data_IF_289343627111
#
_entry.id   IF_289343627111
#
_cell.length_a   1.000
_cell.length_b   1.000
_cell.length_c   1.000
_cell.angle_alpha   90.00
_cell.angle_beta   90.00
_cell.angle_gamma   90.00
#
_symmetry.space_group_name_H-M   'P 1'
#
loop_
_entity.id
_entity.type
_entity.pdbx_description
1 polymer ?
#
# COMPACT_ATOMS: atom_id res chain seq x y z
N UNK A 1 -26.42 11.77 5.65
CA UNK A 1 -25.33 12.46 5.29
C UNK A 1 -24.88 13.77 5.79
N UNK A 2 -24.43 13.82 6.60
CA UNK A 2 -23.98 15.53 7.61
C UNK A 2 -23.62 16.70 6.39
N UNK A 3 -24.36 17.41 6.47
CA UNK A 3 -24.04 18.57 5.04
C UNK A 3 -22.69 18.76 5.12
N UNK A 4 -21.83 18.84 6.01
CA UNK A 4 -20.07 19.27 6.33
C UNK A 4 -19.52 18.04 5.56
N UNK A 5 -19.63 16.66 5.67
CA UNK A 5 -19.14 15.88 5.10
C UNK A 5 -18.88 15.75 3.86
N UNK A 6 -20.39 15.88 3.06
CA UNK A 6 -20.27 16.02 1.73
C UNK A 6 -19.94 17.14 1.15
N UNK A 7 -19.81 18.29 1.83
CA UNK A 7 -19.23 19.36 1.05
C UNK A 7 -17.68 18.81 1.14
N UNK A 8 -17.15 18.72 2.05
CA UNK A 8 -16.17 18.30 2.73
C UNK A 8 -15.43 17.37 1.09
N UNK A 9 -16.05 16.26 0.97
CA UNK A 9 -15.79 14.97 -0.55
C UNK A 9 -15.93 15.67 -1.67
N UNK A 10 -16.86 17.14 -1.68
CA UNK A 10 -16.97 17.91 -2.95
C UNK A 10 -15.19 18.53 -3.60
N UNK A 11 -15.03 19.22 -2.13
CA UNK A 11 -13.75 20.17 -2.37
C UNK A 11 -12.81 19.57 -2.15
N UNK A 12 -12.91 18.21 -1.87
CA UNK A 12 -11.41 17.31 -1.87
C UNK A 12 -11.72 16.80 -3.76
N UNK A 13 -13.05 16.49 -4.30
CA UNK A 13 -12.96 16.07 -5.23
C UNK A 13 -12.48 17.01 -6.33
N UNK A 14 -13.10 18.60 -6.16
CA UNK A 14 -12.36 19.79 -7.03
C UNK A 14 -10.76 19.83 -6.82
N UNK A 15 -10.04 19.63 -5.51
CA UNK A 15 -8.24 19.83 -5.67
C UNK A 15 -8.06 18.50 -6.08
N UNK A 16 -8.56 17.58 -6.32
CA UNK A 16 -8.19 16.08 -6.85
C UNK A 16 -7.48 16.55 -8.38
N UNK A 17 -9.00 17.05 -9.21
CA UNK A 17 -8.87 17.77 -10.23
C UNK A 17 -8.28 18.68 -10.56
N UNK A 18 -7.66 19.43 -9.93
CA UNK A 18 -6.63 20.58 -9.96
C UNK A 18 -5.00 20.13 -9.80
N UNK A 19 -4.73 18.94 -9.62
CA UNK A 19 -3.58 18.66 -9.24
C UNK A 19 -2.72 17.56 -10.27
N UNK A 20 -3.69 16.44 -10.98
CA UNK A 20 -3.49 15.82 -12.00
C UNK A 20 -3.42 16.75 -12.98
N UNK A 21 -3.80 17.96 -13.31
CA UNK A 21 -3.24 18.82 -14.41
C UNK A 21 -1.80 19.45 -14.30
N UNK A 22 -0.46 18.86 -12.73
CA UNK A 22 0.16 20.02 -12.69
C UNK A 22 1.86 18.71 -12.91
N UNK A 23 1.74 17.78 -13.20
CA UNK A 23 2.60 16.77 -13.15
C UNK A 23 3.49 16.43 -14.39
N UNK A 24 3.90 17.34 -14.83
CA UNK A 24 4.65 17.00 -16.12
C UNK A 24 6.29 17.55 -16.31
N UNK A 25 7.22 16.78 -16.37
CA UNK A 25 8.72 17.17 -16.56
C UNK A 25 9.58 17.13 -15.27
N UNK A 26 10.71 16.24 -15.48
CA UNK A 26 11.91 16.65 -14.93
C UNK A 26 12.81 15.95 -15.46
N UNK A 27 13.37 15.75 -16.88
CA UNK A 27 14.68 16.28 -16.60
C UNK A 27 15.41 15.24 -16.14
N UNK A 28 16.62 14.65 -17.06
CA UNK A 28 17.85 13.75 -16.56
C UNK A 28 19.16 14.55 -15.97
N UNK A 29 19.19 13.61 -14.89
CA UNK A 29 20.69 13.32 -14.39
C UNK A 29 20.68 12.89 -12.89
N UNK A 30 22.00 11.79 -12.78
CA UNK A 30 22.16 11.64 -10.98
C UNK A 30 21.51 12.34 -10.23
N UNK A 31 21.25 13.79 -10.01
CA UNK A 31 20.58 14.51 -9.45
C UNK A 31 18.93 14.14 -9.37
N UNK A 32 18.36 13.79 -10.60
CA UNK A 32 17.17 13.37 -11.11
C UNK A 32 16.88 11.46 -10.68
N UNK A 33 17.95 10.68 -10.67
CA UNK A 33 17.61 9.09 -9.71
C UNK A 33 17.57 9.47 -8.82
N UNK A 34 18.15 10.66 -7.63
CA UNK A 34 18.14 10.30 -6.38
C UNK A 34 16.30 11.32 -5.86
N UNK A 35 16.35 11.83 -6.66
CA UNK A 35 14.79 12.71 -6.46
C UNK A 35 13.56 11.31 -6.47
N UNK A 36 13.38 10.95 -7.61
CA UNK A 36 13.01 9.59 -8.00
C UNK A 36 12.98 8.79 -6.86
N UNK A 37 14.47 8.34 -5.85
CA UNK A 37 14.29 7.27 -5.06
C UNK A 37 13.74 8.08 -3.52
N UNK A 38 13.88 9.22 -3.70
CA UNK A 38 13.25 10.42 -2.77
C UNK A 38 11.68 10.29 -2.52
N UNK A 39 11.11 10.23 -3.90
CA UNK A 39 9.91 9.44 -4.24
C UNK A 39 9.32 8.54 -3.85
N UNK A 40 9.87 7.51 -4.35
CA UNK A 40 9.45 6.53 -3.91
C UNK A 40 9.65 6.30 -2.13
N UNK A 41 10.61 6.30 -1.94
CA UNK A 41 11.02 6.34 -0.52
C UNK A 41 9.37 6.86 0.19
N UNK A 42 9.09 8.33 -0.26
CA UNK A 42 7.68 8.83 0.53
C UNK A 42 6.35 7.81 0.25
N UNK A 43 6.15 7.37 -1.17
CA UNK A 43 5.09 6.46 -1.44
C UNK A 43 5.03 5.52 -0.70
N UNK A 44 6.21 4.83 -0.40
CA UNK A 44 6.78 3.19 0.44
C UNK A 44 6.39 3.83 2.01
N UNK A 45 6.63 5.28 2.69
CA UNK A 45 6.32 4.89 3.67
C UNK A 45 4.50 5.49 3.83
N UNK A 46 4.38 6.12 3.21
CA UNK A 46 2.76 5.91 2.67
C UNK A 46 1.40 4.96 2.39
N UNK A 47 2.29 4.07 1.87
CA UNK A 47 1.36 3.22 1.37
C UNK A 47 1.47 1.80 2.55
N UNK A 48 2.77 1.61 3.33
CA UNK A 48 2.73 0.66 4.47
C UNK A 48 2.23 1.59 5.70
N UNK A 49 2.25 2.40 5.74
CA UNK A 49 1.56 3.41 6.84
C UNK A 49 -0.20 3.60 6.85
N UNK A 50 -1.04 3.77 6.03
CA UNK A 50 -2.35 3.43 5.47
C UNK A 50 -2.56 2.01 5.33
N UNK A 51 -2.03 1.10 4.58
CA UNK A 51 -2.45 -0.08 4.91
C UNK A 51 -2.34 -0.79 6.17
N UNK A 52 -1.25 -0.65 6.94
CA UNK A 52 -1.29 -0.93 8.37
C UNK A 52 -2.25 -0.69 8.99
N UNK A 53 -2.89 0.73 9.30
CA UNK A 53 -3.62 1.89 9.54
C UNK A 53 -5.05 1.31 9.53
N UNK A 54 -5.37 0.86 7.84
CA UNK A 54 -6.60 0.42 7.60
C UNK A 54 -7.20 -1.00 7.79
N UNK A 55 -5.42 -1.58 7.46
CA UNK A 55 -5.86 -2.81 8.37
C UNK A 55 -6.72 -3.34 9.84
N UNK A 56 -5.74 -2.28 10.48
CA UNK A 56 -6.05 -2.26 11.51
C UNK A 56 -7.44 -2.15 12.26
N UNK A 57 -8.02 -1.00 11.00
CA UNK A 57 -9.80 -0.98 11.55
C UNK A 57 -10.57 -2.10 11.22
N UNK A 58 -10.00 -3.01 10.71
CA UNK A 58 -11.14 -3.99 9.79
C UNK A 58 -10.68 -5.44 10.56
N UNK A 59 -9.34 -5.24 10.86
CA UNK A 59 -9.00 -7.00 11.61
C UNK A 59 -9.10 -7.01 12.47
N UNK A 60 -9.53 -7.54 13.34
CA UNK A 60 -9.37 -8.26 14.40
C UNK A 60 -9.53 -10.00 14.41
N UNK A 61 -8.12 -9.78 13.20
CA UNK A 61 -7.46 -11.51 12.94
C UNK A 61 -8.31 -12.27 13.25
N UNK A 62 -8.67 -12.96 11.60
CA UNK A 62 -9.00 -14.42 11.10
C UNK A 62 -9.30 -15.02 9.91
N UNK A 63 -9.25 -15.72 9.21
CA UNK A 63 -9.27 -16.62 8.14
C UNK A 63 -10.89 -15.88 7.03
N UNK A 64 -10.78 -16.27 6.15
CA UNK A 64 -11.52 -15.56 5.32
C UNK A 64 -13.13 -16.60 4.68
N UNK A 65 -13.44 -17.16 5.05
CA UNK A 65 -14.20 -18.39 4.77
C UNK A 65 -15.65 -18.12 5.25
N UNK A 66 -16.72 -18.44 4.63
CA UNK A 66 -18.22 -18.39 5.05
C UNK A 66 -18.55 -18.39 6.43
N UNK A 67 -17.56 -20.21 6.62
CA UNK A 67 -17.90 -20.38 8.40
C UNK A 67 -17.15 -19.05 9.29
N UNK A 68 -15.78 -18.50 9.13
CA UNK A 68 -15.45 -17.41 9.48
C UNK A 68 -16.38 -16.37 9.72
N UNK A 69 -16.53 -16.13 8.77
CA UNK A 69 -18.25 -14.61 8.73
C UNK A 69 -18.48 -14.71 9.77
N UNK A 70 -19.51 -15.87 9.86
CA UNK A 70 -20.33 -15.84 10.91
C UNK A 70 -19.55 -16.70 12.33
N UNK A 71 -18.35 -16.67 12.56
CA UNK A 71 -17.85 -16.92 13.80
C UNK A 71 -17.00 -14.88 14.27
N UNK A 72 -16.94 -14.65 13.29
CA UNK A 72 -16.62 -13.23 13.43
C UNK A 72 -17.68 -12.72 13.57
N UNK A 73 -18.88 -12.60 13.47
CA UNK A 73 -20.47 -11.89 14.07
C UNK A 73 -20.37 -12.44 15.40
N UNK A 74 -20.20 -13.69 15.75
CA UNK A 74 -20.40 -13.29 16.83
C UNK A 74 -19.67 -13.25 17.68
N UNK A 75 -18.36 -12.31 17.92
CA UNK A 75 -17.79 -12.23 18.37
C UNK A 75 -17.98 -10.55 18.83
N UNK A 76 -18.59 -10.00 18.09
CA UNK A 76 -18.71 -8.24 17.84
C UNK A 76 -19.82 -7.81 18.93
N UNK A 77 -19.22 -7.08 19.79
CA UNK A 77 -19.94 -7.02 21.11
C UNK A 77 -21.37 -6.26 20.97
N UNK A 78 -21.74 -5.98 19.58
CA UNK A 78 -23.08 -5.66 19.45
C UNK A 78 -23.74 -7.33 19.31
N UNK A 79 -23.11 -8.51 18.77
CA UNK A 79 -24.22 -9.52 18.62
C UNK A 79 -23.92 -9.68 20.03
N UNK A 80 -22.97 -9.58 20.86
CA UNK A 80 -23.04 -11.00 22.27
C UNK A 80 -23.91 -9.71 22.83
N UNK A 81 -24.52 -8.59 23.07
CA UNK A 81 -25.40 -7.76 23.67
C UNK A 81 -27.00 -8.42 22.76
N UNK A 82 -27.02 -8.17 21.95
CA UNK A 82 -27.87 -8.95 21.56
C UNK A 82 -28.39 -9.98 21.70
N UNK A 83 -27.58 -10.91 21.63
CA UNK A 83 -27.61 -12.81 22.22
C UNK A 83 -28.02 -12.12 23.81
N UNK A 84 -27.69 -11.59 24.86
CA UNK A 84 -28.14 -11.38 26.17
C UNK A 84 -29.39 -10.94 26.30
N UNK A 85 -29.89 -9.73 25.12
CA UNK A 85 -31.19 -9.18 24.93
C UNK A 85 -32.56 -10.58 24.70
N UNK A 86 -32.02 -11.30 23.90
CA UNK A 86 -32.72 -12.50 23.16
C UNK A 86 -33.17 -13.74 24.59
N UNK A 87 -31.51 -13.92 25.07
CA UNK A 87 -31.38 -14.85 26.19
C UNK A 87 -33.06 -14.39 27.07
N UNK A 88 -32.44 -13.05 27.58
CA UNK A 88 -33.60 -12.19 28.72
C UNK A 88 -35.07 -12.21 28.72
N UNK A 89 -35.43 -12.12 27.31
CA UNK A 89 -36.65 -12.69 26.78
C UNK A 89 -37.13 -13.77 27.85
N UNK A 90 -37.06 -15.02 27.06
CA UNK A 90 -37.59 -16.42 27.62
C UNK A 90 -38.11 -15.91 28.98
N UNK A 91 -37.30 -15.53 30.00
CA UNK A 91 -37.65 -15.36 31.35
C UNK A 91 -38.68 -14.08 31.75
N UNK A 92 -38.89 -13.42 30.61
CA UNK A 92 -39.86 -12.32 30.81
C UNK A 92 -41.43 -12.49 30.39
N UNK A 93 -42.36 -12.27 31.21
CA UNK A 93 -43.83 -12.36 31.24
C UNK A 93 -43.82 -10.95 29.93
N UNK A 94 -45.06 -11.31 29.32
CA UNK A 94 -45.75 -10.22 28.39
C UNK A 94 -45.88 -8.99 28.87
N UNK A 95 -45.14 -8.52 28.19
CA UNK A 95 -44.81 -6.21 28.82
C UNK A 95 -44.20 -5.90 28.19
N UNK A 96 -44.17 -4.40 28.35
CA UNK A 96 -43.09 -3.35 27.25
C UNK A 96 -41.60 -4.11 27.26
N UNK A 97 -41.29 -4.23 28.35
CA UNK A 97 -39.56 -4.57 28.62
C UNK A 97 -39.09 -5.99 27.91
N UNK A 98 -39.97 -6.67 27.97
CA UNK A 98 -39.93 -7.76 26.90
C UNK A 98 -40.25 -7.31 25.76
N UNK A 99 -41.02 -6.89 25.09
CA UNK A 99 -41.45 -6.40 23.48
C UNK A 99 -40.42 -5.12 23.41
N UNK A 100 -39.36 -4.48 24.21
CA UNK A 100 -38.22 -3.77 23.26
C UNK A 100 -36.90 -4.59 23.32
N UNK A 101 -36.75 -5.50 24.31
CA UNK A 101 -35.38 -6.63 24.22
C UNK A 101 -35.89 -7.27 23.24
N UNK A 102 -36.83 -7.90 22.33
CA UNK A 102 -37.20 -8.99 21.15
C UNK A 102 -36.38 -7.91 20.22
N UNK A 103 -36.76 -6.74 19.99
CA UNK A 103 -36.90 -5.36 19.03
C UNK A 103 -35.50 -5.17 18.97
N UNK A 104 -35.27 -4.79 20.47
CA UNK A 104 -33.46 -4.45 20.50
C UNK A 104 -32.36 -5.82 20.26
N UNK A 105 -32.52 -7.01 20.63
CA UNK A 105 -32.27 -7.84 20.51
C UNK A 105 -31.43 -8.28 18.86
N UNK A 106 -32.89 -8.18 18.07
CA UNK A 106 -32.94 -8.72 16.49
C UNK A 106 -31.63 -7.38 16.53
N UNK A 107 -31.90 -6.19 16.64
CA UNK A 107 -31.35 -4.95 15.78
C UNK A 107 -30.44 -4.75 16.11
N UNK A 108 -29.93 -5.23 17.56
CA UNK A 108 -28.26 -5.68 17.84
C UNK A 108 -27.20 -6.65 16.80
N UNK A 109 -27.98 -7.81 16.71
CA UNK A 109 -27.33 -8.96 15.97
C UNK A 109 -27.42 -8.35 14.45
N UNK A 110 -28.33 -7.51 13.58
CA UNK A 110 -28.39 -6.76 12.24
C UNK A 110 -27.07 -5.91 12.30
N UNK A 111 -27.00 -4.91 12.92
CA UNK A 111 -25.86 -4.20 13.66
C UNK A 111 -24.16 -5.08 13.55
N UNK A 112 -24.05 -6.08 13.93
CA UNK A 112 -23.11 -6.65 14.14
C UNK A 112 -22.95 -7.39 12.74
N UNK A 113 -24.65 -7.67 12.13
CA UNK A 113 -23.54 -8.43 10.18
C UNK A 113 -22.91 -7.08 9.72
N UNK A 114 -23.51 -5.71 9.73
CA UNK A 114 -23.29 -4.83 9.09
C UNK A 114 -22.01 -4.51 9.30
N UNK A 115 -21.46 -4.67 10.40
CA UNK A 115 -20.30 -4.24 10.66
C UNK A 115 -19.37 -5.14 10.20
N UNK A 116 -19.38 -6.35 10.15
CA UNK A 116 -18.37 -7.91 9.86
C UNK A 116 -18.87 -7.56 8.20
N UNK A 117 -19.77 -7.14 7.55
CA UNK A 117 -19.99 -7.31 6.15
C UNK A 117 -19.22 -5.93 5.66
N UNK A 118 -18.91 -4.89 6.12
CA UNK A 118 -18.04 -3.96 6.64
C UNK A 118 -16.76 -4.19 6.55
N UNK A 119 -16.12 -4.66 7.71
CA UNK A 119 -15.06 -5.08 7.18
C UNK A 119 -14.26 -5.65 5.77
N UNK A 120 -15.19 -6.56 5.91
CA UNK A 120 -14.78 -7.48 5.26
C UNK A 120 -14.58 -7.16 3.69
N UNK A 121 -15.38 -5.97 3.47
CA UNK A 121 -15.39 -4.92 1.97
C UNK A 121 -14.13 -4.45 2.10
N UNK A 122 -13.70 -3.88 2.87
CA UNK A 122 -12.27 -2.96 3.22
C UNK A 122 -11.39 -3.92 2.78
N UNK A 123 -11.19 -5.14 3.56
CA UNK A 123 -9.84 -5.92 4.00
C UNK A 123 -9.99 -6.49 2.37
N UNK A 124 -11.38 -6.77 1.53
CA UNK A 124 -10.94 -7.41 0.26
C UNK A 124 -10.61 -6.51 -0.93
N UNK A 125 -11.37 -5.49 -0.79
CA UNK A 125 -10.88 -4.36 -1.82
C UNK A 125 -9.94 -3.01 -1.49
N UNK A 126 -9.76 -2.99 -0.24
CA UNK A 126 -8.93 -1.80 -0.14
C UNK A 126 -7.73 -2.25 0.05
N UNK A 127 -7.33 -3.79 1.55
CA UNK A 127 -5.94 -3.27 2.61
C UNK A 127 -5.44 -4.64 1.33
N UNK A 128 -6.23 -5.47 0.57
CA UNK A 128 -5.50 -6.30 0.28
C UNK A 128 -5.01 -5.58 -0.94
N UNK A 129 -5.33 -4.96 -2.06
CA UNK A 129 -5.27 -4.18 -3.13
C UNK A 129 -3.58 -2.98 -2.72
N UNK A 130 -3.89 -2.38 -1.53
CA UNK A 130 -2.81 -1.91 -1.46
C UNK A 130 -1.45 -2.43 -0.88
N UNK A 131 -1.66 -3.74 -0.33
CA UNK A 131 -0.66 -5.10 -0.21
C UNK A 131 -0.33 -5.18 -1.38
N UNK A 132 -1.32 -5.68 -2.00
CA UNK A 132 -0.49 -6.37 -3.69
C UNK A 132 0.57 -5.24 -4.37
N UNK A 133 0.07 -3.90 -4.00
CA UNK A 133 0.81 -2.93 -4.73
C UNK A 133 2.19 -3.02 -3.78
N UNK A 134 2.27 -3.26 -2.49
CA UNK A 134 3.66 -3.40 -1.38
C UNK A 134 4.57 -3.93 -1.82
N UNK A 135 4.11 -5.46 -1.99
CA UNK A 135 4.52 -6.94 -2.44
C UNK A 135 4.55 -6.77 -3.66
N UNK A 136 4.36 -6.14 -4.66
CA UNK A 136 4.66 -6.06 -6.23
C UNK A 136 6.20 -5.67 -6.84
N UNK A 137 5.55 -3.95 -6.29
CA UNK A 137 6.72 -3.15 -6.41
C UNK A 137 7.45 -2.92 -5.29
N UNK A 138 7.25 -2.47 -4.12
CA UNK A 138 8.07 -2.24 -3.30
C UNK A 138 9.81 -3.58 -3.28
N UNK A 139 9.11 -5.00 -3.25
CA UNK A 139 10.07 -5.93 -3.10
C UNK A 139 11.27 -5.66 -4.38
N UNK A 140 10.74 -5.33 -5.52
CA UNK A 140 11.38 -5.66 -6.75
C UNK A 140 12.23 -4.17 -6.76
N UNK A 141 12.01 -3.50 -5.98
CA UNK A 141 12.54 -2.02 -6.31
C UNK A 141 13.71 -2.44 -5.69
N UNK A 142 13.86 -2.66 -4.21
CA UNK A 142 14.39 -3.38 -3.14
C UNK A 142 15.68 -3.67 -3.36
N UNK A 143 15.24 -5.33 -4.43
CA UNK A 143 15.80 -6.31 -5.29
C UNK A 143 16.93 -5.32 -5.79
N UNK A 144 15.96 -4.85 -7.09
CA UNK A 144 17.12 -4.21 -7.89
C UNK A 144 18.23 -2.91 -7.12
N UNK A 145 17.62 -2.38 -6.36
CA UNK A 145 18.35 -1.31 -5.78
C UNK A 145 19.61 -2.67 -5.34
N UNK A 146 19.57 -3.39 -4.96
CA UNK A 146 20.93 -4.18 -4.64
C UNK A 146 21.68 -4.97 -5.38
N UNK A 147 20.69 -5.30 -6.59
CA UNK A 147 21.61 -5.29 -8.31
C UNK A 147 22.25 -4.33 -8.34
N UNK A 148 21.78 -3.05 -8.34
CA UNK A 148 22.82 -1.79 -8.62
C UNK A 148 24.14 -1.55 -8.04
N UNK A 149 23.82 -2.25 -6.51
CA UNK A 149 24.42 -1.66 -5.84
C UNK A 149 26.13 -2.55 -5.86
N UNK A 150 25.80 -3.98 -6.27
CA UNK A 150 26.75 -4.96 -6.54
C UNK A 150 26.82 -4.63 -7.86
N UNK A 151 26.58 -4.15 -8.60
CA UNK A 151 27.60 -3.65 -10.17
C UNK A 151 28.05 -2.27 -10.17
N UNK A 152 27.45 -1.08 -9.13
CA UNK A 152 28.43 -0.39 -9.15
C UNK A 152 29.54 -0.87 -8.27
N UNK A 153 29.77 -1.88 -7.25
CA UNK A 153 31.00 -2.40 -6.54
C UNK A 153 31.77 -2.58 -7.53
N UNK A 154 31.39 -3.70 -8.37
CA UNK A 154 32.45 -4.57 -9.33
C UNK A 154 33.15 -3.42 -10.51
N UNK A 155 32.08 -2.52 -11.50
CA UNK A 155 32.40 -1.67 -11.99
C UNK A 155 33.68 -0.95 -11.11
N UNK A 156 33.43 -0.15 -9.95
CA UNK A 156 34.76 0.53 -9.48
C UNK A 156 35.72 -0.24 -8.88
N UNK A 157 35.88 -1.22 -8.53
CA UNK A 157 36.70 -2.02 -8.64
C UNK A 157 37.62 -2.26 -9.81
N UNK A 158 37.02 -3.00 -10.83
CA UNK A 158 38.15 -2.65 -11.89
C UNK A 158 38.30 -1.39 -12.42
N UNK A 159 37.33 0.05 -12.54
CA UNK A 159 37.94 1.05 -12.67
C UNK A 159 39.33 1.78 -11.89
N UNK A 160 39.23 1.00 -10.30
CA UNK A 160 41.12 1.25 -9.71
C UNK A 160 42.09 0.50 -9.83
N UNK A 161 41.82 -0.82 -10.84
CA UNK A 161 42.64 -1.48 -11.37
C UNK A 161 42.95 -0.82 -12.45
N UNK A 162 42.08 -0.25 -13.29
CA UNK A 162 42.25 0.04 -14.91
C UNK A 162 43.49 1.26 -14.33
N UNK A 163 43.11 1.93 -13.34
CA UNK A 163 43.75 3.59 -13.42
C UNK A 163 45.19 3.38 -12.57
N UNK A 164 45.16 2.15 -11.55
CA UNK A 164 46.66 1.64 -11.01
C UNK A 164 47.18 1.29 -12.05
N UNK A 165 46.97 0.40 -13.46
CA UNK A 165 47.36 -0.24 -14.62
C UNK A 165 48.25 1.39 -15.65
N UNK A 166 47.06 1.66 -15.33
CA UNK A 166 47.41 3.26 -16.58
C UNK A 166 48.46 3.59 -16.46
N UNK A 167 48.71 4.38 -14.78
CA UNK A 167 49.44 4.93 -13.85
C UNK A 167 51.07 3.81 -14.30
N UNK A 168 51.06 2.36 -14.02
CA UNK A 168 52.27 1.98 -13.88
C UNK A 168 52.67 1.53 -15.54
N UNK A 169 51.92 2.00 -16.45
CA UNK A 169 52.40 1.84 -17.54
C UNK A 169 52.95 2.95 -17.84
N UNK A 170 52.60 4.32 -17.91
CA UNK A 170 53.33 5.19 -18.07
C UNK A 170 54.67 5.92 -17.54
N UNK A 171 54.66 4.85 -16.07
CA UNK A 171 55.61 5.06 -15.70
C UNK A 171 57.11 3.87 -16.27
N UNK A 172 56.76 2.79 -16.37
CA UNK A 172 57.58 1.69 -16.31
C UNK A 172 57.34 0.89 -17.44
N UNK A 173 56.72 1.74 -18.44
CA UNK A 173 56.44 0.67 -19.80
C UNK A 173 55.69 -0.50 -20.08
N UNK A 174 54.49 -0.58 -19.08
CA UNK A 174 53.92 -1.30 -19.00
C UNK A 174 53.20 -2.29 -20.35
N UNK A 175 52.79 -3.56 -19.26
CA UNK A 175 52.03 -3.82 -20.28
C UNK A 175 50.64 -3.64 -21.15
N UNK A 176 51.10 -3.49 -22.57
CA UNK A 176 49.69 -2.73 -22.93
C UNK A 176 48.36 -4.13 -23.00
N UNK A 177 48.83 -5.33 -23.07
CA UNK A 177 47.82 -5.71 -23.66
C UNK A 177 46.74 -5.99 -22.66
N UNK A 178 47.27 -6.36 -21.06
CA UNK A 178 47.12 -5.93 -19.82
C UNK A 178 46.05 -4.71 -19.46
N UNK A 179 46.64 -3.56 -20.01
CA UNK A 179 45.84 -2.37 -19.82
C UNK A 179 44.63 -2.21 -21.05
N UNK A 180 45.14 -2.90 -22.09
CA UNK A 180 43.66 -3.21 -22.72
C UNK A 180 42.33 -4.22 -22.48
N UNK A 181 43.04 -5.28 -21.61
CA UNK A 181 41.80 -6.13 -21.33
C UNK A 181 41.05 -5.60 -20.22
N UNK A 182 41.64 -4.61 -19.58
CA UNK A 182 41.18 -3.92 -17.83
C UNK A 182 40.42 -2.73 -18.30
N UNK A 183 40.51 -2.25 -19.79
CA UNK A 183 39.48 -0.86 -20.30
C UNK A 183 38.34 -1.86 -20.91
N UNK A 184 38.76 -2.99 -21.56
CA UNK A 184 37.84 -3.79 -21.74
C UNK A 184 36.15 -4.25 -20.85
N UNK A 185 36.95 -4.51 -20.15
CA UNK A 185 36.50 -5.17 -18.80
C UNK A 185 35.70 -4.01 -18.05
N UNK A 186 36.30 -3.13 -18.45
CA UNK A 186 36.10 -1.78 -17.29
C UNK A 186 34.47 -1.48 -17.93
N UNK A 187 34.47 -1.53 -19.54
CA UNK A 187 33.44 -0.94 -20.32
C UNK A 187 32.50 -1.81 -20.39
N UNK A 188 32.76 -3.08 -20.45
CA UNK A 188 31.34 -4.28 -19.87
C UNK A 188 30.64 -4.02 -18.56
N UNK A 189 31.25 -3.88 -17.78
CA UNK A 189 31.07 -3.03 -16.34
C UNK A 189 30.12 -2.10 -16.03
N UNK A 190 30.58 -1.52 -16.72
CA UNK A 190 29.58 0.33 -16.90
C UNK A 190 28.66 -0.03 -17.63
N UNK A 191 29.00 -0.98 -19.05
CA UNK A 191 27.40 -1.12 -19.84
C UNK A 191 26.82 -2.01 -18.98
N UNK A 192 27.11 -2.90 -18.13
CA UNK A 192 25.83 -3.83 -17.62
C UNK A 192 25.45 -2.58 -15.88
N UNK A 193 26.65 -1.95 -15.47
CA UNK A 193 26.07 -1.04 -14.66
C UNK A 193 24.67 -0.10 -14.88
N UNK A 194 24.90 0.44 -16.00
CA UNK A 194 23.79 1.41 -16.75
C UNK A 194 22.17 0.61 -17.29
N UNK A 195 23.09 -0.26 -17.44
CA UNK A 195 21.27 -1.16 -17.57
C UNK A 195 20.67 -1.76 -16.79
N UNK A 196 21.40 -2.01 -15.43
CA UNK A 196 20.89 -1.82 -14.15
C UNK A 196 20.22 -1.15 -13.63
N UNK A 197 21.02 0.26 -13.57
CA UNK A 197 20.13 1.31 -13.33
C UNK A 197 19.21 1.65 -13.88
N UNK A 198 18.96 1.49 -15.20
CA UNK A 198 17.77 1.86 -16.00
C UNK A 198 16.80 1.00 -15.59
N UNK A 199 16.87 -0.46 -15.36
CA UNK A 199 15.73 -1.22 -15.06
C UNK A 199 15.15 -0.94 -13.53
N UNK A 200 16.03 0.00 -12.89
CA UNK A 200 16.09 0.39 -11.46
C UNK A 200 14.76 1.50 -11.65
N UNK A 201 15.20 2.25 -12.20
CA UNK A 201 14.30 3.78 -12.79
C UNK A 201 12.99 3.34 -13.33
N UNK A 202 13.11 2.37 -14.14
CA UNK A 202 11.95 1.57 -14.85
C UNK A 202 10.76 1.45 -13.54
N UNK A 203 11.53 0.35 -12.89
CA UNK A 203 10.82 -0.49 -11.43
C UNK A 203 10.61 0.70 -10.55
N UNK A 204 10.95 2.12 -10.62
CA UNK A 204 10.66 3.46 -9.41
C UNK A 204 9.31 4.01 -10.36
N UNK A 205 9.36 4.01 -11.59
CA UNK A 205 8.42 4.74 -12.21
C UNK A 205 6.92 4.12 -12.47
N UNK A 206 7.24 2.93 -12.79
CA UNK A 206 5.82 1.71 -12.12
C UNK A 206 5.01 1.92 -11.12
N UNK A 207 6.06 1.85 -9.68
CA UNK A 207 5.20 2.61 -8.64
C UNK A 207 4.50 4.11 -8.94
N UNK A 208 5.43 4.92 -8.85
CA UNK A 208 4.68 6.24 -9.35
C UNK A 208 3.55 6.21 -9.61
N UNK A 209 3.36 5.50 -11.46
CA UNK A 209 2.57 5.31 -11.80
C UNK A 209 0.94 4.86 -11.11
N UNK A 210 1.43 4.22 -10.06
CA UNK A 210 0.18 3.47 -8.92
C UNK A 210 -0.50 4.54 -8.30
N UNK A 211 0.01 6.20 -8.42
CA UNK A 211 -0.65 7.29 -7.56
C UNK A 211 -2.41 7.08 -7.86
N UNK A 212 -2.75 7.02 -8.77
CA UNK A 212 -3.96 6.83 -8.93
C UNK A 212 -4.73 5.96 -8.61
N UNK A 213 -4.44 4.24 -8.38
CA UNK A 213 -4.56 3.32 -7.88
C UNK A 213 -4.67 3.42 -6.47
N UNK A 214 -3.49 4.29 -6.12
CA UNK A 214 -3.66 4.06 -4.22
C UNK A 214 -4.38 5.61 -4.07
N UNK A 215 -4.72 6.15 -4.46
CA UNK A 215 -5.60 7.29 -4.16
C UNK A 215 -7.18 6.52 -4.50
N UNK A 216 -7.17 5.95 -5.67
CA UNK A 216 -8.72 5.31 -5.89
C UNK A 216 -8.97 4.34 -4.30
N UNK A 217 -8.58 3.53 -4.14
CA UNK A 217 -8.18 2.51 -3.11
C UNK A 217 -8.43 3.46 -1.57
N UNK A 218 -7.94 4.39 -1.08
CA UNK A 218 -7.98 5.19 -0.28
C UNK A 218 -10.08 5.92 -0.24
N UNK A 219 -10.07 6.64 -1.56
CA UNK A 219 -11.13 6.93 -1.64
C UNK A 219 -12.54 5.77 -1.38
N UNK A 220 -12.14 4.36 -2.00
CA UNK A 220 -12.54 3.40 -1.79
C UNK A 220 -13.25 2.67 -0.24
N UNK A 221 -12.19 3.08 0.30
CA UNK A 221 -12.05 3.08 2.03
C UNK A 221 -13.05 3.78 2.62
N UNK A 222 -13.30 5.24 2.00
CA UNK A 222 -14.33 6.07 2.27
C UNK A 222 -15.92 5.85 2.08
N UNK A 223 -15.73 5.40 1.08
CA UNK A 223 -16.98 4.28 0.48
C UNK A 223 -17.77 4.05 1.23
N UNK A 224 -16.80 2.97 1.37
CA UNK A 224 -17.43 1.55 2.57
C UNK A 224 -17.75 1.98 3.62
N UNK A 225 -17.14 3.06 4.69
CA UNK A 225 -17.42 3.72 5.61
C UNK A 225 -18.82 3.70 5.34
N UNK A 226 -19.13 5.20 4.46
CA UNK A 226 -20.35 5.54 3.90
C UNK A 226 -21.64 4.48 3.79
N UNK A 227 -21.82 3.71 3.12
CA UNK A 227 -22.19 2.34 2.64
C UNK A 227 -22.64 1.84 4.08
N UNK A 228 -21.24 1.32 5.09
CA UNK A 228 -21.65 0.61 6.54
C UNK A 228 -22.53 1.76 6.73
N UNK A 229 -22.77 3.27 6.94
CA UNK A 229 -23.12 3.90 8.29
C UNK A 229 -24.46 4.34 7.54
N UNK A 230 -24.41 4.27 6.24
CA UNK A 230 -25.98 4.45 5.40
C UNK A 230 -26.97 3.37 5.76
N UNK A 231 -26.41 2.34 6.03
CA UNK A 231 -26.70 0.09 5.74
C UNK A 231 -27.38 0.61 7.10
N UNK A 232 -26.44 0.42 8.30
CA UNK A 232 -26.56 0.41 9.40
C UNK A 232 -27.82 1.56 10.27
N UNK A 233 -27.84 2.64 9.23
CA UNK A 233 -29.04 3.78 9.95
C UNK A 233 -30.15 3.38 9.39
N UNK A 234 -30.06 2.91 8.46
CA UNK A 234 -31.81 2.46 7.65
C UNK A 234 -31.82 0.94 8.41
N UNK A 235 -31.09 -0.06 8.82
CA UNK A 235 -31.54 -1.33 10.15
C UNK A 235 -32.19 -0.92 10.86
N UNK A 236 -31.79 0.65 11.64
CA UNK A 236 -32.00 1.14 13.16
C UNK A 236 -33.11 2.06 13.22
N UNK A 237 -33.86 2.66 11.65
CA UNK A 237 -34.81 3.60 11.68
C UNK A 237 -36.15 2.79 11.48
#
# INVERSE_FOLDING_TARGET
>A
MNRNMKRQLEKFKEEIKSNLTRSSKSEKNADGLQEVEREVDRYKDILQNLNKRIATTVSAGQPQDAPAKEKRIRKVPEFVLGQLMEDSVKDLPPGLLRDVLDKCARLEKTVASEIITNELSVENSVSKNLNDIIERHLATIQKQKRTVGKCAQEYEATRQKYDSAQRNSDQLGGNQAKLTQLKDDQEELHNKLEKERDLYESYMYELLAEEENIANYVKEYVKHQELYYTSALREIQ
#
